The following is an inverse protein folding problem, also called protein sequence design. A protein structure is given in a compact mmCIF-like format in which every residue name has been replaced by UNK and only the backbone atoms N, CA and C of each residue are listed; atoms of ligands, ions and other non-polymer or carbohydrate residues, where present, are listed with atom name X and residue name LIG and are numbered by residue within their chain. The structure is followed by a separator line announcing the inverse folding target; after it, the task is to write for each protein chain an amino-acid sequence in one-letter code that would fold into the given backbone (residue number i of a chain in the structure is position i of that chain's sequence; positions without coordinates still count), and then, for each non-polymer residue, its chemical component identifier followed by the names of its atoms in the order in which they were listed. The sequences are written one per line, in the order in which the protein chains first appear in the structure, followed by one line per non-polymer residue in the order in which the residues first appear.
data_IF_033617572763
#
_entry.id   IF_033617572763
#
_cell.length_a   1.000
_cell.length_b   1.000
_cell.length_c   1.000
_cell.angle_alpha   90.00
_cell.angle_beta   90.00
_cell.angle_gamma   90.00
#
_symmetry.space_group_name_H-M   'P 1'
#
loop_
_entity.id
_entity.type
_entity.pdbx_description
1 polymer ?
#
# COMPACT_ATOMS: atom_id res chain seq x y z
N UNK A 1 1.76 12.04 -9.10
CA UNK A 1 1.77 10.92 -9.54
C UNK A 1 1.72 10.17 -7.59
N UNK A 2 0.73 9.44 -8.13
CA UNK A 2 0.55 8.12 -6.81
C UNK A 2 1.27 6.95 -6.67
N UNK A 3 1.49 6.29 -5.41
CA UNK A 3 2.13 5.29 -4.96
C UNK A 3 1.16 4.18 -4.40
N UNK A 4 0.45 3.41 -5.13
CA UNK A 4 -0.22 2.22 -5.25
C UNK A 4 0.57 0.94 -4.36
N UNK A 5 0.09 0.35 -2.72
CA UNK A 5 1.07 -0.40 -1.99
C UNK A 5 -0.46 -1.33 -2.19
N UNK A 6 0.05 -2.83 -2.38
CA UNK A 6 -0.67 -4.24 -1.55
C UNK A 6 0.12 -5.58 -1.20
N UNK A 7 0.06 -5.69 0.22
CA UNK A 7 0.31 -6.58 0.60
C UNK A 7 -0.47 -7.58 1.34
N UNK A 8 -1.98 -7.68 0.63
CA UNK A 8 -2.70 -8.30 2.18
C UNK A 8 -2.51 -9.99 1.63
N UNK A 9 -1.80 -10.14 1.05
CA UNK A 9 -1.34 -11.79 0.50
C UNK A 9 -0.20 -12.11 0.98
N UNK A 10 0.03 -13.33 1.79
CA UNK A 10 1.14 -13.92 2.53
C UNK A 10 2.25 -14.45 1.43
N UNK A 11 3.54 -13.88 1.34
CA UNK A 11 4.33 -13.78 0.16
C UNK A 11 4.18 -13.07 -1.11
N UNK A 12 3.71 -12.76 -1.31
CA UNK A 12 3.06 -11.69 -2.40
C UNK A 12 3.57 -10.22 -1.95
N UNK A 13 3.99 -9.52 -2.86
CA UNK A 13 4.05 -7.90 -2.38
C UNK A 13 3.65 -7.35 -4.07
N UNK A 14 2.76 -6.49 -3.76
CA UNK A 14 2.86 -5.43 -5.34
C UNK A 14 2.80 -4.16 -5.09
N UNK A 15 3.20 -3.24 -6.02
CA UNK A 15 2.87 -1.84 -6.02
C UNK A 15 2.72 -1.67 -7.34
N UNK A 16 2.62 0.09 -7.45
CA UNK A 16 2.44 0.54 -9.14
C UNK A 16 2.41 1.64 -8.87
N UNK A 17 3.17 2.79 -9.60
CA UNK A 17 3.55 4.06 -9.62
C UNK A 17 2.56 4.44 -10.47
N UNK A 18 0.89 5.45 -10.01
CA UNK A 18 0.33 5.97 -10.80
C UNK A 18 0.34 7.08 -11.49
N UNK A 19 0.10 7.58 -12.53
CA UNK A 19 0.48 8.55 -13.72
C UNK A 19 -0.70 8.86 -14.40
N UNK A 20 -1.22 9.99 -14.56
CA UNK A 20 -2.75 10.49 -14.78
C UNK A 20 -2.59 10.33 -16.67
N UNK A 21 -3.22 9.39 -17.01
CA UNK A 21 -3.56 9.29 -18.17
C UNK A 21 -2.74 7.89 -18.94
N UNK A 22 -1.64 7.33 -17.86
CA UNK A 22 -1.08 6.13 -18.05
C UNK A 22 -1.63 5.15 -17.40
N UNK A 23 -1.62 4.02 -17.90
CA UNK A 23 -1.90 2.42 -17.62
C UNK A 23 -0.90 2.26 -16.46
N UNK A 24 -1.62 1.80 -14.97
CA UNK A 24 -0.82 1.46 -13.72
C UNK A 24 -0.26 0.03 -14.10
N UNK A 25 1.48 0.40 -14.12
CA UNK A 25 1.98 -1.13 -14.42
C UNK A 25 2.44 -1.66 -12.89
N UNK A 26 1.75 -2.56 -12.55
CA UNK A 26 2.04 -3.56 -11.26
C UNK A 26 2.84 -4.31 -11.61
N UNK A 27 3.80 -4.30 -9.99
CA UNK A 27 5.26 -4.82 -10.30
C UNK A 27 4.85 -5.75 -9.12
N UNK A 28 5.05 -6.96 -9.51
CA UNK A 28 4.51 -8.03 -8.33
C UNK A 28 6.16 -8.47 -7.86
N UNK A 29 6.62 -8.79 -6.61
CA UNK A 29 8.08 -8.94 -5.58
C UNK A 29 7.39 -10.34 -4.88
N UNK A 30 7.73 -11.43 -5.25
CA UNK A 30 7.84 -12.38 -4.33
C UNK A 30 8.31 -12.75 -3.12
N UNK A 31 8.07 -13.23 -1.89
CA UNK A 31 8.44 -13.19 -0.54
C UNK A 31 8.00 -12.23 0.30
N UNK A 32 8.79 -12.18 1.37
CA UNK A 32 7.88 -11.31 2.47
C UNK A 32 7.72 -10.10 2.22
N UNK A 33 6.96 -9.51 2.85
CA UNK A 33 6.67 -7.93 2.85
C UNK A 33 8.20 -6.88 2.60
N UNK A 34 8.81 -7.62 3.36
CA UNK A 34 9.97 -6.34 3.48
C UNK A 34 10.88 -6.10 2.44
N UNK A 35 10.30 -6.92 1.49
CA UNK A 35 11.27 -7.30 0.11
C UNK A 35 10.74 -5.62 -0.63
N UNK A 36 9.31 -4.91 0.14
CA UNK A 36 9.00 -3.94 -0.94
C UNK A 36 9.79 -3.08 -0.78
N UNK A 37 10.01 -2.24 0.31
CA UNK A 37 10.97 -1.48 0.82
C UNK A 37 12.00 -0.73 0.00
N UNK A 38 12.77 -1.76 -0.42
CA UNK A 38 14.46 -2.07 -1.20
C UNK A 38 14.26 -1.80 -2.06
N UNK A 39 13.13 -1.98 -2.86
CA UNK A 39 12.61 -1.84 -4.57
C UNK A 39 12.39 -0.64 -4.32
N UNK A 40 11.15 0.12 -3.85
CA UNK A 40 11.02 1.00 -3.79
C UNK A 40 11.97 2.56 -3.80
N UNK A 41 12.59 2.33 -2.69
CA UNK A 41 14.28 2.99 -2.29
C UNK A 41 15.07 3.13 -3.67
N UNK A 42 15.04 2.22 -4.98
CA UNK A 42 16.08 2.82 -5.72
C UNK A 42 15.19 3.29 -6.81
N UNK A 43 13.84 3.78 -6.92
CA UNK A 43 13.12 4.32 -7.77
C UNK A 43 12.56 5.90 -6.84
N UNK A 44 14.32 6.73 -7.36
CA UNK A 44 14.30 7.95 -6.92
C UNK A 44 13.28 8.72 -7.34
N UNK A 45 13.33 8.57 -8.91
CA UNK A 45 12.90 10.24 -9.52
C UNK A 45 11.26 9.76 -9.56
N UNK A 46 10.89 8.70 -9.28
CA UNK A 46 9.24 9.02 -8.46
C UNK A 46 8.81 9.18 -7.11
N UNK A 47 9.81 9.08 -6.41
CA UNK A 47 9.88 9.26 -5.01
C UNK A 47 9.42 11.09 -4.63
N UNK A 48 10.12 11.27 -6.14
CA UNK A 48 10.11 12.68 -5.71
C UNK A 48 8.87 13.97 -6.36
N UNK A 49 7.83 13.08 -6.79
CA UNK A 49 6.88 12.96 -8.06
C UNK A 49 5.88 12.44 -7.02
N UNK A 50 6.29 12.23 -6.29
CA UNK A 50 4.78 11.59 -5.27
C UNK A 50 3.89 12.76 -4.10
N UNK A 51 2.55 12.26 -5.26
CA UNK A 51 1.22 13.05 -4.68
C UNK A 51 0.64 13.05 -3.74
N UNK A 52 0.62 11.55 -3.48
CA UNK A 52 -0.21 10.72 -2.27
C UNK A 52 0.20 9.17 -2.21
N UNK A 53 -0.60 8.56 -1.87
CA UNK A 53 0.29 7.21 -1.27
C UNK A 53 -1.53 6.47 -1.22
N UNK A 54 -1.85 5.27 -1.86
CA UNK A 54 -2.46 4.53 -0.99
C UNK A 54 -2.08 3.09 -1.25
N UNK A 55 -2.86 2.43 -0.18
CA UNK A 55 -2.60 1.07 0.14
C UNK A 55 -3.82 0.40 0.84
N UNK A 56 -3.67 -0.76 -0.02
CA UNK A 56 -4.60 -1.93 0.27
C UNK A 56 -4.57 -2.15 2.15
N UNK A 57 -5.63 -1.62 2.87
CA UNK A 57 -5.47 -1.99 4.26
C UNK A 57 -6.10 -3.09 5.03
N UNK A 58 -6.90 -4.03 3.64
CA UNK A 58 -7.14 -5.51 4.28
C UNK A 58 -8.69 -5.88 3.58
N UNK A 59 -9.48 -7.12 4.12
CA UNK A 59 -8.87 -7.88 4.54
C UNK A 59 -7.39 -8.61 4.53
N UNK A 60 -6.67 -8.91 5.58
CA UNK A 60 -5.49 -9.61 4.78
C UNK A 60 -4.45 -10.37 6.04
N UNK A 61 -3.47 -11.00 5.41
CA UNK A 61 -2.65 -11.50 6.79
C UNK A 61 -1.75 -10.70 7.61
N UNK A 62 -2.05 -10.73 8.77
CA UNK A 62 -1.65 -10.27 10.04
C UNK A 62 -0.36 -9.39 9.56
N UNK A 63 0.41 -10.31 9.30
CA UNK A 63 2.19 -10.17 9.30
C UNK A 63 2.46 -9.12 7.90
N UNK A 64 1.14 -9.27 6.61
CA UNK A 64 1.69 -9.13 5.68
C UNK A 64 1.38 -7.47 5.62
N UNK A 65 -0.26 -7.47 5.28
CA UNK A 65 -1.07 -6.18 5.92
C UNK A 65 -0.53 -5.17 6.50
N UNK A 66 0.01 -5.54 7.68
CA UNK A 66 0.63 -4.45 8.60
C UNK A 66 2.00 -3.71 8.20
N UNK A 67 2.89 -4.50 7.71
CA UNK A 67 3.77 -3.97 6.82
C UNK A 67 3.72 -3.55 5.86
N UNK A 68 2.67 -3.67 4.74
CA UNK A 68 2.26 -2.44 3.88
C UNK A 68 1.14 -1.03 4.24
N UNK A 69 0.99 -1.53 5.43
CA UNK A 69 0.10 -0.38 5.79
C UNK A 69 1.28 0.64 6.84
N UNK A 70 2.26 -0.01 7.54
CA UNK A 70 3.14 0.66 8.08
C UNK A 70 4.27 1.24 6.88
N UNK A 71 4.72 0.62 5.73
CA UNK A 71 5.07 1.61 5.24
C UNK A 71 4.52 3.06 4.65
N UNK A 72 2.80 2.56 4.09
CA UNK A 72 2.21 3.90 3.47
C UNK A 72 2.06 4.87 4.15
N UNK A 73 1.62 4.68 5.79
CA UNK A 73 1.67 5.31 6.92
C UNK A 73 3.16 6.63 6.91
N UNK A 74 3.79 5.86 6.75
CA UNK A 74 5.65 6.62 6.82
C UNK A 74 5.72 7.17 5.88
N UNK A 75 5.17 6.46 4.49
CA UNK A 75 5.89 7.24 3.58
C UNK A 75 4.83 8.93 3.13
N UNK A 76 3.72 8.44 3.03
CA UNK A 76 2.89 9.79 3.45
C UNK A 76 3.03 10.29 4.30
N UNK A 77 3.77 10.57 5.55
CA UNK A 77 3.93 11.42 6.84
C UNK A 77 5.53 11.92 5.98
N UNK A 78 6.31 11.56 6.11
CA UNK A 78 7.33 12.09 5.65
C UNK A 78 7.28 12.72 3.86
N UNK A 79 6.68 12.43 3.04
CA UNK A 79 6.12 13.50 2.14
C UNK A 79 5.34 14.28 1.78
N UNK A 80 4.79 14.38 3.31
CA UNK A 80 3.07 15.59 3.66
C UNK A 80 2.49 14.87 2.32
N UNK A 81 1.66 13.79 1.58
CA UNK A 81 1.36 13.88 1.16
C UNK A 81 -0.03 12.96 1.36
N UNK A 82 -1.31 13.10 0.81
CA UNK A 82 -2.51 12.58 0.89
C UNK A 82 -2.15 10.57 0.97
N UNK A 83 -2.68 10.28 2.39
CA UNK A 83 -2.56 8.70 1.89
C UNK A 83 -4.19 8.07 2.09
N UNK A 84 -4.83 7.12 1.17
CA UNK A 84 -6.01 6.53 1.17
C UNK A 84 -6.16 5.06 1.57
N UNK A 85 -6.95 4.76 2.77
CA UNK A 85 -6.75 3.28 3.13
C UNK A 85 -7.77 2.85 2.26
N UNK A 86 -7.56 1.40 1.64
CA UNK A 86 -8.34 1.03 0.97
C UNK A 86 -8.77 -0.75 0.92
N UNK A 87 -10.10 -0.76 0.77
CA UNK A 87 -10.27 -2.77 0.70
C UNK A 87 -9.83 -3.72 -0.22
N UNK A 88 -9.50 -4.60 -0.29
CA UNK A 88 -8.89 -5.54 -1.27
C UNK A 88 -9.76 -5.74 -2.82
N UNK A 89 -11.33 -5.42 -2.03
CA UNK A 89 -12.06 -5.51 -3.22
C UNK A 89 -11.89 -4.22 -4.08
N UNK A 90 -11.54 -2.94 -3.12
CA UNK A 90 -11.69 -1.57 -4.22
C UNK A 90 -10.29 -1.17 -5.15
N UNK A 91 -9.23 -2.78 -5.38
CA UNK A 91 -8.10 -2.92 -5.75
C UNK A 91 -8.15 -3.83 -6.92
N UNK A 92 -9.42 -3.97 -7.62
CA UNK A 92 -9.46 -5.07 -8.06
C UNK A 92 -9.63 -4.15 -9.64
N UNK A 93 -9.58 -3.16 -10.07
CA UNK A 93 -9.67 -2.12 -11.08
C UNK A 93 -8.63 -0.91 -11.11
N UNK A 94 -7.47 -1.44 -11.06
CA UNK A 94 -6.49 -0.47 -10.72
C UNK A 94 -6.62 0.38 -12.08
N UNK A 95 -6.65 0.60 -12.73
CA UNK A 95 -6.91 1.52 -13.90
C UNK A 95 -7.68 2.77 -13.64
N UNK A 96 -9.09 2.70 -13.39
CA UNK A 96 -10.08 3.22 -12.41
C UNK A 96 -9.94 3.86 -11.19
N UNK A 97 -8.80 3.01 -10.49
CA UNK A 97 -8.60 3.75 -9.15
C UNK A 97 -7.29 4.68 -9.66
N UNK A 98 -6.71 4.56 -10.47
CA UNK A 98 -5.64 5.17 -10.59
C UNK A 98 -6.21 6.95 -11.39
N UNK A 99 -6.75 6.86 -12.16
CA UNK A 99 -7.77 7.87 -12.70
C UNK A 99 -8.45 8.49 -11.90
N UNK A 100 -9.15 8.10 -10.83
CA UNK A 100 -10.43 8.76 -9.45
C UNK A 100 -8.86 9.23 -8.89
N UNK A 101 -7.93 8.80 -8.28
CA UNK A 101 -6.71 9.62 -7.24
C UNK A 101 -6.02 10.78 -8.34
N UNK A 102 -5.53 10.29 -9.68
CA UNK A 102 -4.77 11.58 -9.83
C UNK A 102 -5.56 12.32 -10.76
N UNK A 103 -6.92 12.67 -10.63
CA UNK A 103 -8.24 13.48 -11.29
C UNK A 103 -8.55 14.29 -9.85
N UNK A 104 -7.92 13.40 -8.46
CA UNK A 104 -8.36 14.38 -6.91
C UNK A 104 -9.75 13.90 -6.92
N UNK A 105 -10.34 12.91 -6.90
CA UNK A 105 -12.15 12.68 -6.70
C UNK A 105 -12.18 12.05 -5.95
N UNK A 106 -10.94 11.25 -5.16
CA UNK A 106 -10.79 10.89 -3.41
C UNK A 106 -9.99 11.27 -3.04
N UNK A 107 -9.36 12.54 -3.22
CA UNK A 107 -8.45 13.30 -1.91
C UNK A 107 -9.37 13.86 -0.40
N UNK A 108 -10.65 13.63 -0.56
CA UNK A 108 -11.91 13.74 0.27
C UNK A 108 -11.39 12.58 1.54
N UNK A 109 -11.00 11.53 0.45
CA UNK A 109 -11.05 10.49 1.84
C UNK A 109 -9.64 10.08 2.25
N UNK A 110 -8.87 11.28 2.03
CA UNK A 110 -7.16 11.07 2.55
C UNK A 110 -7.36 11.09 3.85
N UNK A 111 -6.71 10.17 5.13
CA UNK A 111 -6.98 9.74 6.20
C UNK A 111 -5.17 10.70 6.84
N UNK A 112 -5.17 10.80 8.23
CA UNK A 112 -3.75 11.32 8.73
C UNK A 112 -3.19 9.83 9.04
N UNK A 113 -4.23 8.67 9.29
CA UNK A 113 -3.33 7.33 9.45
C UNK A 113 -4.53 5.77 8.83
N UNK A 114 -4.14 5.15 8.22
CA UNK A 114 -4.65 4.13 7.73
C UNK A 114 -4.16 3.14 9.11
N UNK A 115 -5.45 2.14 9.49
CA UNK A 115 -5.12 0.97 10.64
C UNK A 115 -5.03 -0.17 9.20
N UNK A 116 -4.51 -1.48 9.81
CA UNK A 116 -4.71 -2.62 9.01
C UNK A 116 -5.76 -3.50 9.47
N UNK A 117 -5.98 -4.47 8.36
CA UNK A 117 -7.74 -4.86 8.86
C UNK A 117 -7.25 -6.33 8.70
N UNK A 118 -7.56 -7.53 9.35
CA UNK A 118 -6.97 -8.44 9.15
C UNK A 118 -8.10 -9.55 8.90
N UNK A 119 -7.79 -10.64 8.37
CA UNK A 119 -8.95 -11.92 7.78
C UNK A 119 -9.02 -12.87 9.46
N UNK A 120 -7.87 -12.39 10.27
CA UNK A 120 -8.42 -13.42 11.35
C UNK A 120 -7.23 -12.96 12.78
N UNK A 121 -7.94 -12.97 13.61
CA UNK A 121 -7.05 -12.31 14.47
C UNK A 121 -5.68 -12.71 14.68
N UNK A 122 -4.44 -12.50 15.54
CA UNK A 122 -3.43 -12.83 15.66
C UNK A 122 -3.04 -13.88 16.38
N UNK A 123 -2.52 -15.23 15.38
CA UNK A 123 -2.57 -16.12 16.60
C UNK A 123 -1.33 -16.29 17.33
N UNK A 124 -1.45 -15.70 18.61
CA UNK A 124 -0.15 -15.28 19.96
C UNK A 124 -0.22 -16.79 20.27
N UNK A 125 1.05 -17.52 19.61
CA UNK A 125 1.18 -18.80 20.53
C UNK A 125 2.06 -18.72 22.23
N UNK A 126 1.73 -18.89 22.96
CA UNK A 126 1.67 -19.29 24.54
C UNK A 126 3.14 -19.06 24.03
N UNK A 127 4.14 -18.67 25.02
CA UNK A 127 5.73 -19.02 25.53
C UNK A 127 5.63 -20.95 25.21
N UNK A 128 6.39 -21.03 24.60
CA UNK A 128 7.06 -22.55 24.74
C UNK A 128 7.99 -22.43 25.90
N UNK A 129 7.50 -22.76 27.29
CA UNK A 129 8.03 -23.22 28.98
C UNK A 129 9.55 -23.66 28.19
N UNK A 130 10.94 -22.83 29.17
CA UNK A 130 11.81 -23.52 29.02
C UNK A 130 12.19 -24.43 29.70
#
# INVERSE_FOLDING_TARGET
MWLFLDTHASRLSRFAWMEKGKEPKIIELEGRSNVLLPKLAKDRKNFQLLEGVCVVSGPGSFSAVRTGVLYANLLSRLKKVPLIGMMVEDAVDLSRLAKELTDGRRTTEASKYVAPIYDAEPNITLPKNP
#
